data_IF_579198375299
#
_entry.id   IF_579198375299
#
_cell.length_a   1.000
_cell.length_b   1.000
_cell.length_c   1.000
_cell.angle_alpha   90.00
_cell.angle_beta   90.00
_cell.angle_gamma   90.00
#
_symmetry.space_group_name_H-M   'P 1'
#
loop_
_entity.id
_entity.type
_entity.pdbx_description
1 polymer ?
#
# COMPACT_ATOMS: atom_id res chain seq x y z
N UNK A 1 -15.31 -11.10 43.75
CA UNK A 1 -14.35 -11.93 42.44
C UNK A 1 -14.63 -11.01 41.50
N UNK A 2 -13.22 -10.63 41.18
CA UNK A 2 -12.66 -9.62 39.82
C UNK A 2 -11.93 -10.76 39.45
N UNK A 3 -11.86 -11.17 37.83
CA UNK A 3 -11.31 -11.89 37.16
C UNK A 3 -10.12 -10.74 36.51
N UNK A 4 -8.38 -11.16 36.44
CA UNK A 4 -8.17 -10.62 35.42
C UNK A 4 -8.55 -10.54 33.86
N UNK A 5 -8.51 -9.55 33.36
CA UNK A 5 -8.21 -9.29 32.21
C UNK A 5 -7.53 -9.52 31.52
N UNK A 6 -7.27 -10.81 30.74
CA UNK A 6 -5.37 -10.75 30.36
C UNK A 6 -5.15 -9.93 28.96
N UNK A 7 -4.06 -9.09 29.33
CA UNK A 7 -3.82 -7.95 28.27
C UNK A 7 -2.89 -8.84 27.42
N UNK A 8 -4.07 -9.38 25.49
CA UNK A 8 -3.79 -9.80 24.83
C UNK A 8 -1.95 -8.92 23.95
N UNK A 9 -1.22 -9.40 24.62
CA UNK A 9 0.39 -8.60 24.12
C UNK A 9 0.35 -8.71 22.12
N UNK A 10 0.29 -7.77 21.60
CA UNK A 10 0.75 -7.90 20.40
C UNK A 10 2.36 -8.34 20.30
N UNK A 11 2.06 -9.48 19.29
CA UNK A 11 3.63 -10.61 19.12
C UNK A 11 3.91 -9.26 18.20
N UNK A 12 5.34 -9.13 18.11
CA UNK A 12 5.86 -9.03 16.47
C UNK A 12 5.73 -9.61 15.48
N UNK A 13 5.11 -9.76 14.36
CA UNK A 13 5.25 -10.78 13.19
C UNK A 13 6.34 -11.41 12.70
N UNK A 14 6.73 -12.76 12.72
CA UNK A 14 7.70 -13.49 12.43
C UNK A 14 7.81 -13.18 11.07
N UNK A 15 9.45 -13.92 10.49
CA UNK A 15 9.49 -14.18 8.70
C UNK A 15 8.28 -15.23 8.60
N UNK A 16 7.85 -15.94 9.40
CA UNK A 16 7.07 -17.28 8.55
C UNK A 16 5.81 -16.62 9.07
N UNK A 17 5.64 -15.78 9.57
CA UNK A 17 3.86 -15.21 9.27
C UNK A 17 4.12 -14.16 8.49
N UNK A 18 4.86 -13.34 8.03
CA UNK A 18 5.02 -12.48 6.44
C UNK A 18 5.00 -13.65 5.36
N UNK A 19 5.56 -14.34 5.23
CA UNK A 19 5.75 -15.54 4.16
C UNK A 19 4.27 -16.33 4.37
N UNK A 20 3.51 -17.06 5.18
CA UNK A 20 2.42 -16.97 5.52
C UNK A 20 1.04 -15.93 5.12
N UNK A 21 1.77 -14.46 5.50
CA UNK A 21 1.07 -13.53 5.17
C UNK A 21 0.90 -13.32 3.32
N UNK A 22 1.33 -14.28 3.11
CA UNK A 22 1.34 -14.38 1.40
C UNK A 22 -0.35 -13.74 1.18
N UNK A 23 -0.84 -12.26 1.15
CA UNK A 23 -1.64 -12.28 0.89
C UNK A 23 -2.22 -11.97 -0.47
N UNK A 24 -2.72 -12.89 -0.91
CA UNK A 24 -4.30 -13.26 -0.63
C UNK A 24 -5.24 -13.96 -0.78
N UNK A 25 -5.66 -14.57 -0.20
CA UNK A 25 -6.24 -16.52 -0.52
C UNK A 25 -7.68 -16.21 -0.76
N UNK A 26 -8.29 -15.37 -1.65
CA UNK A 26 -9.22 -14.90 -2.35
C UNK A 26 -9.51 -15.20 -3.44
N UNK A 27 -10.38 -16.68 -3.32
CA UNK A 27 -10.25 -17.36 -4.72
C UNK A 27 -11.62 -16.91 -5.28
N UNK A 28 -12.58 -16.09 -4.65
CA UNK A 28 -13.97 -15.45 -4.55
C UNK A 28 -14.68 -14.38 -4.69
N UNK A 29 -15.54 -14.31 -5.72
CA UNK A 29 -15.85 -12.30 -4.85
C UNK A 29 -16.88 -12.31 -3.81
N UNK A 30 -17.10 -13.40 -3.19
CA UNK A 30 -17.34 -13.24 -1.86
C UNK A 30 -16.63 -12.99 -0.64
N UNK A 31 -15.53 -13.65 -1.09
CA UNK A 31 -13.80 -13.68 -0.04
C UNK A 31 -14.05 -11.96 -0.19
N UNK A 32 -13.99 -11.71 -1.64
CA UNK A 32 -12.94 -10.85 -1.80
C UNK A 32 -13.55 -9.52 -1.04
N UNK A 33 -14.90 -9.34 -1.14
CA UNK A 33 -16.13 -8.58 -0.64
C UNK A 33 -15.60 -8.72 1.13
N UNK A 34 -15.80 -9.98 1.10
CA UNK A 34 -15.56 -9.99 2.99
C UNK A 34 -14.12 -9.24 3.44
N UNK A 35 -13.02 -9.58 2.86
CA UNK A 35 -11.81 -8.77 2.88
C UNK A 35 -11.39 -7.66 2.61
N UNK A 36 -12.43 -6.63 1.65
CA UNK A 36 -12.44 -5.56 1.49
C UNK A 36 -13.51 -4.55 2.43
N UNK A 37 -14.25 -4.95 3.01
CA UNK A 37 -15.16 -4.71 3.97
C UNK A 37 -14.46 -4.40 5.32
N UNK A 38 -13.51 -5.25 5.31
CA UNK A 38 -12.22 -4.74 7.22
C UNK A 38 -11.04 -4.26 6.61
N UNK A 39 -10.87 -3.68 5.31
CA UNK A 39 -9.71 -3.28 5.04
C UNK A 39 -9.95 -1.87 5.46
N UNK A 40 -9.49 -0.66 6.22
CA UNK A 40 -9.69 0.04 6.82
C UNK A 40 -9.58 1.25 5.18
N UNK A 41 -10.80 2.47 5.62
CA UNK A 41 -10.65 3.16 4.20
C UNK A 41 -9.94 4.46 4.66
N UNK A 42 -9.23 4.88 3.95
CA UNK A 42 -8.59 6.06 3.82
C UNK A 42 -9.93 7.36 3.70
N UNK A 43 -9.77 8.56 4.86
CA UNK A 43 -11.20 9.08 5.10
C UNK A 43 -10.92 10.96 4.17
N UNK A 44 -9.49 10.83 5.13
CA UNK A 44 -8.97 12.26 5.34
C UNK A 44 -8.17 12.57 4.69
N UNK A 45 -7.68 13.98 3.69
CA UNK A 45 -6.72 13.76 2.52
C UNK A 45 -6.06 15.07 3.13
N UNK A 46 -4.54 15.33 2.46
CA UNK A 46 -3.92 16.83 3.13
C UNK A 46 -5.17 17.22 1.79
N UNK A 47 -4.10 18.92 2.48
CA UNK A 47 -5.42 19.91 1.27
C UNK A 47 -4.73 19.87 0.03
N UNK A 48 -3.28 19.68 -0.26
CA UNK A 48 -2.79 19.53 -1.35
C UNK A 48 -2.96 18.22 -2.31
N UNK A 49 -3.69 16.82 -1.66
CA UNK A 49 -3.47 15.68 -2.40
C UNK A 49 -3.73 15.44 -3.48
N UNK A 50 -5.29 16.40 -3.86
CA UNK A 50 -5.77 15.82 -5.53
C UNK A 50 -4.65 16.89 -6.49
N UNK A 51 -4.43 17.69 -6.22
CA UNK A 51 -3.40 18.87 -6.87
C UNK A 51 -1.86 18.26 -6.93
N UNK A 52 -1.14 17.81 -5.91
CA UNK A 52 -0.25 16.93 -6.33
C UNK A 52 -0.27 15.63 -6.87
N UNK A 53 -1.58 15.22 -6.82
CA UNK A 53 -1.49 13.64 -8.04
C UNK A 53 -1.32 14.01 -9.30
N UNK A 54 -2.38 14.83 -9.63
CA UNK A 54 -2.66 15.80 -10.71
C UNK A 54 -1.39 16.08 -11.89
N UNK A 55 -0.74 17.24 -10.62
CA UNK A 55 0.37 17.79 -11.35
C UNK A 55 1.62 17.17 -11.45
N UNK A 56 1.91 15.97 -11.00
CA UNK A 56 2.78 15.29 -11.11
C UNK A 56 2.92 13.91 -11.93
N UNK A 57 1.36 13.81 -12.29
CA UNK A 57 0.68 12.79 -13.36
C UNK A 57 2.02 12.28 -14.47
N UNK A 58 2.70 13.82 -15.18
CA UNK A 58 3.20 13.72 -16.19
C UNK A 58 4.82 13.03 -16.11
N UNK A 59 5.26 12.85 -14.70
CA UNK A 59 6.70 12.28 -13.76
C UNK A 59 6.35 11.00 -13.37
N UNK A 60 5.39 10.59 -13.71
CA UNK A 60 5.52 8.89 -12.92
C UNK A 60 4.24 7.95 -13.75
N UNK A 61 4.91 7.03 -13.63
CA UNK A 61 3.99 5.56 -13.82
C UNK A 61 3.95 5.05 -12.90
N UNK A 62 2.58 4.37 -13.03
CA UNK A 62 2.31 3.11 -11.90
C UNK A 62 2.20 1.90 -13.18
N UNK A 63 3.12 0.76 -12.57
CA UNK A 63 3.52 -0.29 -13.12
C UNK A 63 2.86 -1.80 -12.15
N UNK A 64 1.92 -2.50 -13.09
CA UNK A 64 1.33 -3.63 -12.11
C UNK A 64 0.97 -4.86 -13.18
N UNK A 65 1.34 -6.30 -12.54
CA UNK A 65 1.45 -7.50 -13.56
C UNK A 65 -0.45 -7.79 -13.95
N UNK A 66 -0.71 -8.19 -14.82
CA UNK A 66 -1.87 -8.89 -15.26
C UNK A 66 -1.64 -10.57 -15.38
N UNK A 67 -2.66 -11.03 -14.74
CA UNK A 67 -2.59 -12.84 -14.47
C UNK A 67 -4.01 -13.10 -14.73
N UNK A 68 -3.88 -14.14 -15.92
CA UNK A 68 -5.56 -14.67 -16.33
C UNK A 68 -6.21 -15.06 -15.16
N UNK A 69 -7.56 -15.07 -14.92
CA UNK A 69 -8.17 -15.46 -13.79
C UNK A 69 -7.90 -15.24 -12.48
N UNK A 70 -7.46 -13.91 -12.57
CA UNK A 70 -7.30 -13.52 -11.04
C UNK A 70 -7.83 -12.55 -10.67
N UNK A 71 -8.83 -12.56 -9.84
CA UNK A 71 -9.33 -12.13 -9.29
C UNK A 71 -9.23 -10.64 -7.96
N UNK A 72 -8.03 -10.63 -7.56
CA UNK A 72 -7.26 -9.84 -7.23
C UNK A 72 -6.70 -8.71 -8.23
N UNK A 73 -6.40 -9.28 -9.31
CA UNK A 73 -5.82 -8.48 -9.70
C UNK A 73 -6.35 -8.07 -11.60
N UNK A 74 -7.38 -8.50 -11.52
CA UNK A 74 -8.85 -7.58 -12.32
C UNK A 74 -9.69 -6.48 -11.32
N UNK A 75 -9.39 -6.75 -9.93
CA UNK A 75 -9.95 -5.79 -9.16
C UNK A 75 -8.96 -4.59 -9.38
N UNK A 76 -7.66 -4.88 -8.33
CA UNK A 76 -6.61 -3.88 -9.00
C UNK A 76 -6.50 -3.20 -10.30
N UNK A 77 -6.50 -3.90 -11.38
CA UNK A 77 -7.10 -3.30 -12.95
C UNK A 77 -8.48 -2.14 -13.02
N UNK A 78 -9.18 -2.46 -12.50
CA UNK A 78 -10.55 -1.66 -12.18
C UNK A 78 -9.99 -0.42 -11.62
N UNK A 79 -9.60 -0.71 -10.14
CA UNK A 79 -9.11 0.25 -9.19
C UNK A 79 -8.17 1.18 -9.78
N UNK A 80 -6.61 0.87 -10.48
CA UNK A 80 -5.72 1.44 -11.35
C UNK A 80 -6.59 2.30 -12.45
N UNK A 81 -7.34 1.75 -13.27
CA UNK A 81 -8.23 2.31 -14.59
C UNK A 81 -9.16 3.87 -13.59
N UNK A 82 -9.78 3.30 -12.77
CA UNK A 82 -10.07 4.51 -12.14
C UNK A 82 -9.01 6.10 -11.72
N UNK A 83 -8.66 5.50 -10.88
CA UNK A 83 -7.35 6.22 -10.64
C UNK A 83 -6.54 6.86 -12.05
N UNK A 84 -6.36 6.18 -13.29
CA UNK A 84 -5.68 6.94 -14.15
C UNK A 84 -6.59 7.80 -15.02
N UNK A 85 -8.14 7.60 -15.17
CA UNK A 85 -9.06 8.71 -15.34
C UNK A 85 -8.81 9.74 -14.12
N UNK A 86 -9.25 9.49 -13.07
CA UNK A 86 -9.31 10.63 -12.36
C UNK A 86 -7.87 11.44 -12.14
N UNK A 87 -6.64 11.31 -12.11
CA UNK A 87 -5.31 11.97 -11.64
C UNK A 87 -4.65 12.28 -13.02
N UNK A 88 -4.68 11.45 -14.00
CA UNK A 88 -4.17 11.19 -15.21
C UNK A 88 -2.59 10.79 -15.97
N UNK A 89 -2.44 9.49 -14.55
CA UNK A 89 -1.06 8.98 -14.43
C UNK A 89 -1.62 7.87 -15.31
N UNK A 90 -0.01 7.64 -16.30
CA UNK A 90 -0.48 5.88 -16.76
C UNK A 90 -0.04 4.71 -16.32
N UNK A 91 -0.84 4.09 -16.37
CA UNK A 91 -0.72 2.55 -16.07
C UNK A 91 -0.37 1.76 -16.79
N UNK A 92 0.78 0.93 -16.93
CA UNK A 92 1.19 -0.09 -17.84
C UNK A 92 1.46 -1.76 -17.07
N UNK A 93 1.76 -2.32 -17.92
CA UNK A 93 1.87 -3.96 -17.01
C UNK A 93 3.56 -3.88 -17.37
N UNK A 94 3.61 -4.80 -15.98
CA UNK A 94 5.41 -6.00 -16.29
C UNK A 94 5.33 -6.95 -16.04
N UNK A 95 6.51 -7.87 -16.38
CA UNK A 95 6.30 -9.12 -16.30
C UNK A 95 5.89 -9.86 -14.77
N UNK A 96 5.76 -11.16 -14.58
CA UNK A 96 5.55 -11.55 -13.50
C UNK A 96 7.28 -11.68 -12.78
N UNK A 97 8.35 -11.91 -13.77
CA UNK A 97 9.66 -12.14 -13.01
C UNK A 97 10.15 -10.81 -12.64
N UNK A 98 9.55 -10.03 -13.56
CA UNK A 98 10.11 -8.47 -13.18
C UNK A 98 9.26 -7.94 -12.23
N UNK A 99 8.03 -8.21 -11.30
CA UNK A 99 7.58 -8.34 -10.26
C UNK A 99 7.81 -9.07 -8.84
N UNK A 100 8.68 -10.57 -9.22
CA UNK A 100 8.84 -11.31 -8.59
C UNK A 100 10.39 -10.45 -8.21
N UNK A 101 11.22 -9.96 -8.64
CA UNK A 101 12.28 -9.42 -8.61
C UNK A 101 12.35 -8.19 -7.61
N UNK A 102 11.14 -7.46 -8.06
CA UNK A 102 11.19 -6.24 -7.12
C UNK A 102 10.66 -6.45 -5.68
N UNK A 103 9.58 -7.43 -5.90
CA UNK A 103 9.00 -8.01 -4.40
C UNK A 103 10.71 -8.82 -3.39
N UNK A 104 11.19 -9.38 -4.23
CA UNK A 104 12.17 -10.03 -3.39
C UNK A 104 13.10 -8.65 -2.99
N UNK A 105 13.48 -8.08 -3.92
CA UNK A 105 14.73 -6.76 -3.56
C UNK A 105 14.13 -6.12 -2.04
N UNK A 106 12.75 -6.08 -2.19
CA UNK A 106 12.08 -5.24 -0.49
C UNK A 106 11.77 -6.31 0.02
N UNK A 107 12.09 -7.61 0.27
CA UNK A 107 11.88 -8.45 1.55
C UNK A 107 9.95 -8.57 1.06
N UNK A 108 9.16 -7.83 0.63
CA UNK A 108 7.80 -8.19 0.25
C UNK A 108 7.40 -9.72 0.63
N UNK A 109 6.53 -9.84 1.60
CA UNK A 109 5.91 -11.38 1.80
C UNK A 109 4.70 -11.85 0.38
N UNK A 110 5.02 -10.89 -0.51
CA UNK A 110 3.99 -10.41 -1.86
C UNK A 110 4.67 -11.16 -2.93
N UNK A 111 5.38 -12.71 -2.58
CA UNK A 111 5.54 -13.28 -4.31
C UNK A 111 4.75 -13.22 -5.43
N UNK A 112 5.11 -12.74 -6.49
CA UNK A 112 4.75 -12.48 -7.83
C UNK A 112 3.18 -11.53 -7.88
N UNK A 113 1.72 -11.32 -7.32
CA UNK A 113 0.71 -11.02 -7.79
C UNK A 113 -0.03 -10.60 -7.06
N UNK A 114 -1.34 -9.60 -6.97
CA UNK A 114 -0.77 -8.45 -7.69
C UNK A 114 -0.83 -7.17 -7.08
N UNK A 115 0.98 -6.65 -7.37
CA UNK A 115 1.40 -5.54 -6.99
C UNK A 115 0.94 -4.69 -7.73
N UNK A 116 0.85 -3.20 -7.25
CA UNK A 116 1.08 -1.81 -8.25
C UNK A 116 2.50 -1.13 -7.56
N UNK A 117 2.83 -0.69 -8.56
CA UNK A 117 4.38 -0.26 -7.98
C UNK A 117 4.68 1.49 -9.11
N UNK A 118 4.67 2.39 -7.90
CA UNK A 118 4.96 3.58 -8.56
C UNK A 118 6.53 4.23 -9.40
N UNK A 119 7.09 4.18 -10.29
CA UNK A 119 8.46 4.43 -10.47
C UNK A 119 8.50 6.02 -11.21
N UNK A 120 9.35 6.90 -10.80
CA UNK A 120 9.79 8.15 -12.50
C UNK A 120 10.12 7.64 -13.15
N UNK A 121 9.65 8.73 -14.31
CA UNK A 121 9.87 8.26 -15.52
C UNK A 121 11.92 8.49 -15.89
N UNK A 122 12.07 8.85 -15.11
CA UNK A 122 13.43 9.77 -15.44
C UNK A 122 14.96 8.65 -14.70
N UNK A 123 13.89 7.75 -13.67
CA UNK A 123 14.80 6.70 -13.16
C UNK A 123 14.51 5.33 -12.79
N UNK A 124 14.31 4.38 -13.18
CA UNK A 124 13.76 3.29 -13.64
C UNK A 124 13.57 2.35 -12.36
N UNK A 125 15.14 2.71 -11.81
CA UNK A 125 15.11 1.64 -10.50
C UNK A 125 14.66 2.30 -9.19
N UNK A 126 13.94 3.69 -8.94
CA UNK A 126 13.73 4.51 -8.23
C UNK A 126 11.94 4.00 -8.03
N UNK A 127 12.01 2.76 -7.06
CA UNK A 127 10.84 2.14 -7.04
C UNK A 127 9.85 1.85 -5.98
N UNK A 128 8.71 2.48 -5.87
CA UNK A 128 7.69 2.42 -4.82
C UNK A 128 6.85 0.92 -4.95
N UNK A 129 6.36 -0.30 -3.89
CA UNK A 129 5.50 -0.37 -3.64
C UNK A 129 4.19 0.38 -3.11
N UNK A 130 2.81 0.80 -3.79
CA UNK A 130 1.68 1.17 -3.70
C UNK A 130 0.02 0.58 -3.50
N UNK A 131 -0.52 -0.18 -3.92
CA UNK A 131 -1.15 -0.92 -3.55
C UNK A 131 -1.10 -2.88 -3.68
N UNK A 132 -1.49 -3.42 -3.03
CA UNK A 132 -2.25 -5.07 -3.24
C UNK A 132 -3.30 -4.98 -3.64
N UNK A 133 -3.56 -6.23 -4.53
CA UNK A 133 -5.06 -6.33 -5.07
C UNK A 133 -6.24 -5.62 -4.25
N UNK A 134 -6.37 -6.26 -3.06
CA UNK A 134 -7.51 -6.15 -2.04
C UNK A 134 -7.79 -5.36 -1.47
N UNK A 135 -6.49 -3.86 -1.85
CA UNK A 135 -6.74 -2.47 -1.04
C UNK A 135 -8.05 -1.79 -1.65
N UNK A 136 -8.20 -0.66 -0.75
CA UNK A 136 -9.61 0.06 -1.17
C UNK A 136 -8.57 1.44 -2.23
N UNK A 137 -9.57 1.71 -2.90
CA UNK A 137 -9.30 2.80 -4.44
C UNK A 137 -9.05 4.04 -3.69
N UNK A 138 -9.24 4.43 -2.20
CA UNK A 138 -8.76 5.23 -1.73
C UNK A 138 -7.11 5.13 -0.76
N UNK A 139 -7.51 4.04 -0.30
CA UNK A 139 -5.82 3.49 0.02
C UNK A 139 -4.81 3.80 -1.19
N UNK A 140 -5.29 3.32 -2.38
CA UNK A 140 -4.12 3.12 -3.22
C UNK A 140 -3.84 4.71 -3.78
N UNK A 141 -4.84 5.57 -3.87
CA UNK A 141 -4.33 6.60 -4.57
C UNK A 141 -3.47 7.57 -3.32
N UNK A 142 -4.06 7.39 -1.73
CA UNK A 142 -3.04 7.61 -0.70
C UNK A 142 -1.42 7.41 -1.12
N UNK A 143 -1.49 6.00 -1.28
CA UNK A 143 -0.07 5.42 -1.62
C UNK A 143 0.68 6.17 -2.90
N UNK A 144 -0.22 6.60 -3.70
CA UNK A 144 0.61 7.08 -4.80
C UNK A 144 1.04 8.40 -4.19
N UNK A 145 0.08 9.36 -3.72
CA UNK A 145 1.03 10.40 -3.03
C UNK A 145 2.05 10.48 -1.97
N UNK A 146 1.98 9.49 -1.23
CA UNK A 146 3.24 8.97 -0.60
C UNK A 146 4.49 8.86 -1.29
N UNK A 147 4.07 7.79 -2.48
CA UNK A 147 5.43 7.58 -3.71
C UNK A 147 6.12 8.53 -3.85
N UNK A 148 4.88 9.46 -4.68
CA UNK A 148 5.23 10.50 -5.32
C UNK A 148 5.84 11.66 -4.83
N UNK A 149 5.92 11.98 -3.22
CA UNK A 149 6.12 12.91 -2.55
C UNK A 149 7.41 12.12 -1.97
N UNK A 150 8.42 10.90 -1.63
CA UNK A 150 9.26 10.42 -1.85
C UNK A 150 10.15 10.60 -2.48
N UNK A 151 9.43 10.50 -3.62
CA UNK A 151 10.17 9.98 -5.31
C UNK A 151 10.81 11.77 -5.34
N UNK A 152 10.37 12.22 -4.68
CA UNK A 152 10.90 14.09 -5.22
C UNK A 152 11.68 14.56 -3.46
N UNK A 153 11.93 13.64 -2.81
CA UNK A 153 13.04 13.86 -1.70
C UNK A 153 12.40 13.80 -0.14
N UNK A 154 11.03 13.60 -0.09
CA UNK A 154 10.01 13.74 1.01
C UNK A 154 10.89 12.32 2.15
N UNK A 155 11.76 12.33 2.92
CA UNK A 155 11.79 10.99 3.55
C UNK A 155 10.75 10.04 4.18
N UNK A 156 10.77 8.92 4.11
CA UNK A 156 10.04 8.32 3.92
C UNK A 156 8.84 8.08 5.11
N UNK A 157 10.62 7.90 6.43
CA UNK A 157 9.30 8.16 7.87
C UNK A 157 8.61 9.76 8.21
N UNK A 158 9.19 10.69 7.64
CA UNK A 158 8.66 12.30 7.32
C UNK A 158 7.20 12.04 6.79
N UNK A 159 6.92 11.42 5.78
CA UNK A 159 5.80 11.15 4.93
C UNK A 159 4.72 10.15 5.66
N UNK A 160 5.69 9.31 6.02
CA UNK A 160 4.60 8.53 7.20
C UNK A 160 3.92 9.04 8.06
N UNK A 161 4.49 9.77 8.98
CA UNK A 161 4.02 10.35 9.74
C UNK A 161 3.10 11.83 9.67
N UNK A 162 3.76 12.68 8.83
CA UNK A 162 2.73 13.00 7.84
C UNK A 162 1.28 13.09 7.81
N UNK A 163 1.35 11.36 6.68
CA UNK A 163 0.02 10.74 6.72
C UNK A 163 -0.65 10.27 7.72
N UNK A 164 0.05 9.93 8.80
CA UNK A 164 -0.30 9.27 10.23
C UNK A 164 -1.86 9.38 10.33
N UNK A 165 -1.91 10.83 10.57
CA UNK A 165 -3.30 11.98 10.95
C UNK A 165 -4.46 11.36 10.34
N UNK A 166 -4.57 11.46 8.95
CA UNK A 166 -5.61 11.18 7.66
C UNK A 166 -5.57 9.56 7.54
N UNK A 167 -4.48 8.35 8.10
CA UNK A 167 -5.16 7.29 8.04
C UNK A 167 -6.17 6.26 8.77
N UNK A 168 -5.80 7.23 9.94
CA UNK A 168 -6.00 6.57 11.22
C UNK A 168 -5.39 5.45 12.02
N UNK A 169 -4.08 4.83 10.80
CA UNK A 169 -2.70 4.23 11.13
C UNK A 169 -2.04 4.85 11.58
N UNK A 170 -2.57 4.61 12.65
CA UNK A 170 -1.31 5.51 14.18
C UNK A 170 -1.47 4.96 15.14
N UNK A 171 -0.93 3.78 16.02
CA UNK A 171 -0.20 3.94 17.42
C UNK A 171 0.84 4.61 16.86
N UNK A 172 0.71 5.84 18.32
CA UNK A 172 2.17 6.15 18.66
C UNK A 172 2.90 5.46 19.70
N UNK A 173 3.87 5.04 19.38
CA UNK A 173 4.76 4.07 20.56
C UNK A 173 4.38 5.08 21.83
N UNK A 174 3.84 4.66 23.05
CA UNK A 174 3.48 5.40 24.12
C UNK A 174 5.16 5.99 24.78
N UNK A 175 4.80 7.33 25.09
CA UNK A 175 6.07 7.99 25.20
C UNK A 175 6.76 7.27 26.28
N UNK A 176 8.00 6.99 26.11
CA UNK A 176 8.75 6.34 27.62
C UNK A 176 8.79 7.41 28.75
N UNK A 177 7.79 7.09 29.46
CA UNK A 177 7.79 7.83 30.68
C UNK A 177 9.45 7.68 31.57
N UNK A 178 10.08 8.51 31.59
CA UNK A 178 11.26 8.18 32.06
C UNK A 178 11.58 8.33 32.95
N UNK A 179 11.34 7.05 34.03
CA UNK A 179 11.80 6.87 35.25
C UNK A 179 12.82 7.73 35.74
N UNK A 180 13.27 9.09 36.32
CA UNK A 180 13.88 9.65 37.19
C UNK A 180 13.21 9.28 38.71
N UNK A 181 14.44 8.21 39.23
CA UNK A 181 14.74 7.99 40.85
C UNK A 181 15.19 6.97 41.21
#
# INVERSE_FOLDING_TARGET
MIAPWTLAQARSPSRDDAVRAAIHPVATSAAMQSWLARVPVTRDFPADFAATLGQQAPLYIVETTTTPACLPCDDLWAKLGRFSRTYRWQVRTISGQEALLRSGRLGLPWVGHPVAWVRPLSDPNRIIPIAIGTDQPQNLARNAYLAAKMLTGVRPAVGLRAMAKFTGIVGAPPAQSGSSR
#
